data_IF_701215017859
#
_entry.id   IF_701215017859
#
_cell.length_a   1.000
_cell.length_b   1.000
_cell.length_c   1.000
_cell.angle_alpha   90.00
_cell.angle_beta   90.00
_cell.angle_gamma   90.00
#
_symmetry.space_group_name_H-M   'P 1'
#
loop_
_entity.id
_entity.type
_entity.pdbx_description
1 polymer ?
#
# COMPACT_ATOMS: atom_id res chain seq x y z
N UNK A 1 -97.25 13.53 -22.77
CA UNK A 1 -96.94 14.28 -23.39
C UNK A 1 -95.22 14.56 -23.45
N UNK A 2 -94.53 14.59 -24.06
CA UNK A 2 -92.94 14.14 -24.80
C UNK A 2 -92.05 15.36 -24.36
N UNK A 3 -90.81 15.24 -23.69
CA UNK A 3 -89.82 15.94 -24.20
C UNK A 3 -88.43 14.95 -24.19
N UNK A 4 -87.87 14.50 -25.23
CA UNK A 4 -86.01 13.70 -24.98
C UNK A 4 -84.61 14.66 -24.13
N UNK A 5 -84.02 13.86 -23.93
CA UNK A 5 -82.54 14.13 -23.91
C UNK A 5 -81.75 14.92 -24.11
N UNK A 6 -80.64 15.18 -23.52
CA UNK A 6 -79.15 14.43 -24.23
C UNK A 6 -78.10 14.40 -23.05
N UNK A 7 -77.37 13.42 -23.30
CA UNK A 7 -76.41 12.90 -21.92
C UNK A 7 -75.43 13.39 -22.93
N UNK A 8 -74.11 14.54 -22.46
CA UNK A 8 -73.19 14.73 -22.95
C UNK A 8 -71.96 13.71 -22.60
N UNK A 9 -71.25 13.58 -23.92
CA UNK A 9 -70.02 12.73 -24.18
C UNK A 9 -68.36 12.69 -22.81
N UNK A 10 -67.99 12.06 -22.49
CA UNK A 10 -66.82 11.74 -21.78
C UNK A 10 -65.74 12.56 -23.04
N UNK A 11 -64.81 13.69 -22.46
CA UNK A 11 -63.63 13.71 -23.26
C UNK A 11 -62.53 13.67 -22.35
N UNK A 12 -61.92 12.60 -22.39
CA UNK A 12 -60.61 12.06 -21.68
C UNK A 12 -59.53 13.19 -22.22
N UNK A 13 -58.58 14.23 -21.81
CA UNK A 13 -57.63 14.81 -22.48
C UNK A 13 -56.55 14.44 -21.43
N UNK A 14 -55.57 13.47 -21.83
CA UNK A 14 -53.96 13.38 -20.61
C UNK A 14 -53.26 14.46 -21.67
N UNK A 15 -52.85 15.43 -20.96
CA UNK A 15 -51.61 15.72 -21.49
C UNK A 15 -50.86 16.40 -20.24
N UNK A 16 -49.55 15.75 -19.50
CA UNK A 16 -48.81 16.05 -19.22
C UNK A 16 -48.63 16.77 -17.89
N UNK A 17 -48.39 15.78 -16.86
CA UNK A 17 -47.77 16.31 -15.79
C UNK A 17 -46.08 17.25 -16.26
N UNK A 18 -46.15 18.14 -15.63
CA UNK A 18 -44.56 18.80 -15.55
C UNK A 18 -44.25 18.22 -14.05
N UNK A 19 -43.43 17.23 -14.50
CA UNK A 19 -42.46 16.64 -12.91
C UNK A 19 -41.55 17.94 -12.50
N UNK A 20 -41.94 18.68 -11.77
CA UNK A 20 -41.04 19.64 -11.23
C UNK A 20 -41.18 19.03 -9.93
N UNK A 21 -40.23 17.97 -9.80
CA UNK A 21 -39.81 17.21 -8.18
C UNK A 21 -38.30 17.94 -7.96
N UNK A 22 -38.11 18.87 -7.36
CA UNK A 22 -37.24 19.75 -6.87
C UNK A 22 -36.95 18.72 -5.75
N UNK A 23 -36.33 17.62 -5.76
CA UNK A 23 -35.63 17.12 -4.67
C UNK A 23 -34.20 17.36 -4.98
N UNK A 24 -33.29 18.62 -4.05
CA UNK A 24 -32.27 18.65 -3.78
C UNK A 24 -31.95 18.37 -2.57
N UNK A 25 -31.79 16.36 -2.68
CA UNK A 25 -30.76 15.95 -1.76
C UNK A 25 -29.80 16.84 -1.26
N UNK A 26 -29.40 17.55 -0.63
CA UNK A 26 -28.02 17.66 0.37
C UNK A 26 -27.23 16.64 0.51
N UNK A 27 -26.55 15.45 -0.62
CA UNK A 27 -25.58 14.60 0.14
C UNK A 27 -24.80 15.35 0.01
N UNK A 28 -24.43 16.05 1.86
CA UNK A 28 -23.36 15.84 2.10
C UNK A 28 -22.83 14.41 2.35
N UNK A 29 -21.61 14.31 1.07
CA UNK A 29 -21.33 12.85 1.04
C UNK A 29 -20.82 12.44 1.73
N UNK A 30 -21.51 10.94 2.00
CA UNK A 30 -21.32 10.26 3.20
C UNK A 30 -19.30 10.58 2.71
N UNK A 31 -18.25 10.11 3.71
CA UNK A 31 -16.88 10.07 3.14
C UNK A 31 -16.87 9.09 2.04
N UNK A 32 -17.01 9.22 1.00
CA UNK A 32 -16.01 8.47 -0.18
C UNK A 32 -15.55 7.08 0.36
N UNK A 33 -16.24 6.06 0.85
CA UNK A 33 -14.88 4.76 0.97
C UNK A 33 -14.07 4.74 -0.07
N UNK A 34 -12.51 4.42 0.44
CA UNK A 34 -11.60 4.67 -0.60
C UNK A 34 -12.21 3.64 -1.70
N UNK A 35 -11.88 3.71 -2.95
CA UNK A 35 -12.12 3.29 -4.01
C UNK A 35 -11.34 1.98 -4.00
N UNK A 36 -11.52 0.74 -4.79
CA UNK A 36 -10.72 -0.18 -5.38
C UNK A 36 -10.24 -0.29 -6.79
N UNK A 37 -9.14 0.34 -6.70
CA UNK A 37 -8.67 0.31 -8.34
C UNK A 37 -8.07 -0.93 -8.66
N UNK A 38 -8.01 -1.23 -9.82
CA UNK A 38 -7.16 -2.60 -10.67
C UNK A 38 -5.99 -1.85 -11.33
N UNK A 39 -4.67 -2.26 -11.47
CA UNK A 39 -3.94 -1.62 -12.09
C UNK A 39 -4.00 -2.48 -14.27
N UNK A 40 -4.62 -1.93 -14.85
CA UNK A 40 -4.74 -1.71 -16.03
C UNK A 40 -4.36 -0.95 -16.80
N UNK A 41 -2.69 -0.45 -17.00
CA UNK A 41 -2.16 0.45 -17.85
C UNK A 41 -2.20 0.43 -19.36
N UNK A 42 -2.76 -0.82 -19.89
CA UNK A 42 -2.48 -1.02 -21.14
C UNK A 42 -4.00 -1.41 -22.01
N UNK A 43 -5.04 -0.53 -21.22
CA UNK A 43 -6.36 -0.81 -21.79
C UNK A 43 -7.07 -2.18 -21.82
N UNK A 44 -6.44 -2.59 -21.04
CA UNK A 44 -7.11 -4.37 -21.44
C UNK A 44 -8.06 -4.93 -20.39
N UNK A 45 -8.42 -6.03 -20.04
CA UNK A 45 -9.36 -6.43 -19.49
C UNK A 45 -9.23 -6.50 -18.00
N UNK A 46 -9.62 -5.72 -17.65
CA UNK A 46 -9.69 -4.98 -15.62
C UNK A 46 -8.70 -6.17 -14.99
N UNK A 47 -7.80 -5.56 -14.49
CA UNK A 47 -6.61 -5.81 -13.58
C UNK A 47 -5.56 -6.76 -15.08
N UNK A 48 -5.85 -6.61 -16.20
CA UNK A 48 -4.81 -7.71 -16.67
C UNK A 48 -3.35 -7.03 -16.38
N UNK A 49 -2.92 -6.06 -15.44
CA UNK A 49 -1.98 -5.68 -15.33
C UNK A 49 -0.13 -5.15 -16.56
N UNK A 50 0.62 -5.41 -15.93
CA UNK A 50 2.01 -5.03 -16.73
C UNK A 50 2.98 -4.07 -16.41
N UNK A 51 3.37 -3.48 -17.11
CA UNK A 51 4.29 -2.27 -16.58
C UNK A 51 3.67 -0.93 -17.81
N UNK A 52 3.71 0.07 -16.71
CA UNK A 52 3.08 1.66 -16.91
C UNK A 52 3.35 2.48 -16.35
N UNK A 53 2.54 3.89 -17.13
CA UNK A 53 3.09 4.88 -16.27
C UNK A 53 1.63 5.12 -15.27
N UNK A 54 1.94 5.40 -13.93
CA UNK A 54 0.95 6.07 -12.73
C UNK A 54 1.11 7.17 -12.78
N UNK A 55 -0.12 8.48 -13.20
CA UNK A 55 -0.07 9.35 -13.57
C UNK A 55 -2.01 10.04 -12.27
N UNK A 56 -2.05 10.92 -12.70
CA UNK A 56 -3.59 11.64 -12.46
C UNK A 56 -4.15 11.98 -13.54
N UNK A 57 -3.60 11.99 -14.90
CA UNK A 57 -4.18 12.35 -15.84
C UNK A 57 -4.49 11.15 -17.11
N UNK A 58 -4.16 10.05 -16.75
CA UNK A 58 -4.48 8.80 -17.87
C UNK A 58 -5.37 7.83 -17.35
N UNK A 59 -6.34 7.50 -17.43
CA UNK A 59 -7.30 5.63 -17.73
C UNK A 59 -6.55 4.69 -17.74
N UNK A 60 -5.80 4.35 -16.30
CA UNK A 60 -4.56 3.19 -16.40
C UNK A 60 -5.26 2.27 -15.45
N UNK A 61 -6.47 2.42 -15.03
CA UNK A 61 -7.19 1.86 -13.71
C UNK A 61 -8.57 1.11 -14.46
N UNK A 62 -8.53 0.06 -13.81
CA UNK A 62 -9.76 -0.75 -14.17
C UNK A 62 -10.30 -0.83 -15.56
N UNK A 63 -9.47 -1.71 -16.21
CA UNK A 63 -9.47 -1.91 -17.63
C UNK A 63 -9.32 -0.55 -18.53
N UNK A 64 -8.44 0.42 -17.97
CA UNK A 64 -8.15 1.62 -18.79
C UNK A 64 -9.63 2.67 -18.96
N UNK A 65 -10.19 2.59 -17.61
CA UNK A 65 -11.48 3.24 -17.66
C UNK A 65 -11.03 4.51 -16.34
N UNK A 66 -10.53 4.14 -15.34
CA UNK A 66 -10.27 5.15 -14.44
C UNK A 66 -8.99 6.08 -14.81
N UNK A 67 -9.29 7.18 -13.83
CA UNK A 67 -7.84 8.04 -13.36
C UNK A 67 -7.64 7.85 -12.09
N UNK A 68 -6.56 8.03 -11.24
CA UNK A 68 -6.69 8.38 -10.20
C UNK A 68 -6.17 9.86 -10.19
N UNK A 69 -6.63 10.18 -8.49
CA UNK A 69 -7.27 11.88 -8.73
C UNK A 69 -6.53 12.00 -7.47
N UNK A 70 -5.72 11.35 -6.66
CA UNK A 70 -4.84 11.83 -5.82
C UNK A 70 -6.05 12.18 -4.35
N UNK A 71 -7.23 12.30 -4.67
CA UNK A 71 -7.95 13.26 -3.78
C UNK A 71 -8.47 12.98 -2.48
N UNK A 72 -9.53 11.40 -2.39
CA UNK A 72 -9.75 10.97 -1.37
C UNK A 72 -8.11 9.90 -1.50
N UNK A 73 -7.65 8.84 -0.58
CA UNK A 73 -6.87 8.13 -0.77
C UNK A 73 -7.39 6.74 -0.96
N UNK A 74 -7.31 5.71 -2.38
CA UNK A 74 -7.83 5.25 -2.95
C UNK A 74 -7.09 3.88 -2.62
N UNK A 75 -7.70 2.85 -2.81
CA UNK A 75 -6.58 1.21 -3.05
C UNK A 75 -6.41 1.00 -4.17
N UNK A 76 -4.74 0.69 -4.47
CA UNK A 76 -3.97 -0.05 -5.69
C UNK A 76 -4.31 -1.31 -5.29
N UNK A 77 -4.59 -2.11 -6.68
CA UNK A 77 -4.68 -3.55 -6.75
C UNK A 77 -4.11 -4.04 -8.10
N UNK A 78 -3.13 -4.36 -7.43
CA UNK A 78 -1.76 -5.19 -8.79
C UNK A 78 -1.99 -6.77 -8.75
N UNK A 79 -2.84 -7.31 -10.00
CA UNK A 79 -2.65 -8.33 -10.63
C UNK A 79 -2.58 -8.38 -11.53
N UNK A 80 -2.85 -9.69 -12.22
CA UNK A 80 -2.44 -10.03 -13.60
C UNK A 80 -1.21 -10.31 -14.06
N UNK A 81 -0.53 -9.72 -15.19
CA UNK A 81 0.78 -9.70 -15.64
C UNK A 81 1.87 -8.86 -14.83
N UNK A 82 2.95 -9.11 -14.30
CA UNK A 82 3.75 -8.21 -13.02
C UNK A 82 4.51 -7.02 -14.01
N UNK A 83 4.84 -6.50 -13.99
CA UNK A 83 5.58 -5.20 -14.26
C UNK A 83 6.22 -3.72 -13.18
N UNK A 84 6.60 -2.94 -14.09
CA UNK A 84 7.34 -1.91 -13.66
C UNK A 84 5.78 -0.44 -13.43
N UNK A 85 5.57 0.00 -12.71
CA UNK A 85 4.62 1.11 -12.39
C UNK A 85 5.49 1.85 -12.17
N UNK A 86 5.41 3.45 -12.85
CA UNK A 86 6.63 4.44 -12.87
C UNK A 86 5.59 5.50 -12.72
N UNK A 87 5.78 6.07 -11.35
CA UNK A 87 5.20 7.04 -10.63
C UNK A 87 5.61 8.83 -11.22
N UNK A 88 4.96 9.36 -12.42
CA UNK A 88 5.91 10.46 -12.62
C UNK A 88 5.52 11.61 -12.19
N UNK A 89 4.59 11.66 -11.08
CA UNK A 89 4.02 12.32 -10.07
C UNK A 89 4.08 11.63 -8.89
N UNK A 90 4.29 12.75 -7.61
CA UNK A 90 3.59 12.11 -6.22
C UNK A 90 1.91 11.25 -6.22
N UNK A 91 2.18 10.13 -5.94
CA UNK A 91 1.09 9.39 -5.62
C UNK A 91 0.70 9.16 -4.46
N UNK A 92 -0.87 9.83 -3.32
CA UNK A 92 -1.44 9.15 -2.46
C UNK A 92 -2.47 7.88 -2.35
N UNK A 93 -2.17 7.06 -1.71
CA UNK A 93 -3.17 5.71 -2.06
C UNK A 93 -3.38 5.66 -0.36
N UNK A 94 -4.60 4.59 -0.12
CA UNK A 94 -4.80 4.60 1.12
C UNK A 94 -4.19 3.25 1.35
N UNK A 95 -4.21 2.31 0.03
CA UNK A 95 -3.60 0.86 0.37
C UNK A 95 -3.02 0.42 -0.78
N UNK A 96 -1.79 -0.50 -0.83
CA UNK A 96 -1.93 -1.09 -1.78
C UNK A 96 -2.01 -3.28 -1.35
N UNK A 97 -2.24 -3.67 -2.62
CA UNK A 97 -2.31 -5.26 -2.13
C UNK A 97 -1.41 -5.55 -3.93
N UNK A 98 -0.58 -6.65 -3.91
CA UNK A 98 -0.34 -7.15 -4.99
C UNK A 98 -0.60 -8.69 -4.79
N UNK A 99 -1.48 -9.55 -5.72
CA UNK A 99 -2.22 -10.61 -5.67
C UNK A 99 -1.16 -11.56 -6.61
N UNK A 100 0.10 -10.79 -7.46
CA UNK A 100 1.27 -11.60 -8.09
C UNK A 100 2.67 -11.23 -7.69
N UNK A 101 3.72 -11.80 -8.06
CA UNK A 101 5.01 -11.60 -7.48
C UNK A 101 5.30 -10.88 -9.00
N UNK A 102 6.90 -10.10 -8.70
CA UNK A 102 6.93 -9.14 -9.81
C UNK A 102 6.93 -7.93 -9.77
N UNK A 103 6.15 -7.17 -9.48
CA UNK A 103 5.59 -6.15 -9.59
C UNK A 103 6.77 -4.67 -9.10
N UNK A 104 7.51 -4.03 -9.68
CA UNK A 104 8.03 -3.00 -9.09
C UNK A 104 7.19 -1.66 -9.08
N UNK A 105 7.46 -0.91 -7.63
CA UNK A 105 7.09 0.48 -7.91
C UNK A 105 8.05 1.35 -8.12
N UNK A 106 8.19 2.62 -8.60
CA UNK A 106 9.36 3.65 -9.23
C UNK A 106 8.80 4.69 -9.52
N UNK A 107 10.22 5.62 -9.31
CA UNK A 107 9.92 7.18 -9.84
C UNK A 107 9.50 7.84 -8.45
N UNK A 108 8.40 8.72 -8.69
CA UNK A 108 8.48 10.12 -7.94
C UNK A 108 7.54 9.47 -5.98
N UNK A 109 7.14 10.05 -5.16
CA UNK A 109 7.06 9.54 -3.95
C UNK A 109 6.07 8.90 -3.97
N UNK A 110 5.71 7.71 -3.09
CA UNK A 110 4.40 7.09 -2.96
C UNK A 110 4.05 7.63 -1.58
N UNK A 111 2.89 8.43 -1.38
CA UNK A 111 2.34 8.58 0.05
C UNK A 111 1.52 7.83 0.09
N UNK A 112 1.40 7.32 1.55
CA UNK A 112 0.80 6.63 2.45
C UNK A 112 -0.72 7.39 3.26
N UNK A 113 -1.17 7.74 2.90
CA UNK A 113 -2.46 8.73 2.87
C UNK A 113 -3.59 8.51 3.96
N UNK A 114 -3.70 7.42 4.13
CA UNK A 114 -4.51 6.65 5.35
C UNK A 114 -4.25 6.34 6.56
N UNK A 115 -5.32 6.54 7.61
CA UNK A 115 -4.83 5.95 8.60
C UNK A 115 -4.30 5.22 9.66
N UNK A 116 -4.45 3.55 8.49
CA UNK A 116 -3.96 2.48 8.77
C UNK A 116 -3.29 1.89 7.37
N UNK A 117 -2.87 2.63 6.63
CA UNK A 117 -2.39 2.37 5.25
C UNK A 117 -1.45 0.75 5.55
N UNK A 118 -1.95 0.08 4.92
CA UNK A 118 -1.45 -1.24 4.01
C UNK A 118 -1.26 -1.80 3.28
N UNK A 119 0.24 -2.32 2.96
CA UNK A 119 1.07 -2.87 1.73
C UNK A 119 0.70 -4.68 1.80
N UNK A 120 0.09 -5.29 0.92
CA UNK A 120 -0.31 -6.57 1.18
C UNK A 120 0.34 -7.27 0.01
N UNK A 121 1.00 -8.16 0.63
CA UNK A 121 1.40 -9.15 -0.85
C UNK A 121 1.23 -10.89 0.00
N UNK A 122 0.34 -11.23 -1.32
CA UNK A 122 -0.19 -12.76 -0.89
C UNK A 122 0.65 -13.60 -1.30
N UNK A 123 0.47 -15.02 -0.82
CA UNK A 123 0.73 -15.82 -0.98
C UNK A 123 2.46 -15.98 -0.90
N UNK A 124 2.93 -16.40 -2.01
CA UNK A 124 4.69 -16.59 -1.57
C UNK A 124 5.18 -15.14 -2.85
N UNK A 125 4.36 -14.50 -3.32
CA UNK A 125 4.65 -13.33 -3.81
C UNK A 125 5.55 -12.29 -3.49
N UNK A 126 6.80 -11.75 -4.36
CA UNK A 126 7.57 -10.56 -4.33
C UNK A 126 6.72 -9.51 -4.90
N UNK A 127 7.41 -8.20 -4.17
CA UNK A 127 6.93 -7.20 -4.84
C UNK A 127 7.87 -5.97 -4.09
N UNK A 128 8.43 -5.10 -5.02
CA UNK A 128 9.14 -4.38 -4.91
C UNK A 128 9.00 -2.45 -5.01
N UNK A 129 8.65 -1.94 -3.58
CA UNK A 129 9.05 -0.86 -4.12
C UNK A 129 10.22 0.30 -3.56
N UNK A 130 10.68 0.63 -5.14
CA UNK A 130 11.52 1.84 -4.70
C UNK A 130 11.35 3.02 -4.88
N UNK A 131 10.33 3.61 -5.47
CA UNK A 131 9.52 4.73 -5.02
C UNK A 131 9.96 5.21 -2.95
N UNK A 132 10.26 6.23 -2.64
CA UNK A 132 10.52 6.52 -1.58
C UNK A 132 9.04 6.86 -0.88
N UNK A 133 8.88 6.22 0.20
CA UNK A 133 7.31 6.25 0.85
C UNK A 133 7.17 7.05 1.80
N UNK A 134 6.28 8.22 2.02
CA UNK A 134 5.70 9.07 2.29
C UNK A 134 4.49 8.71 3.26
N UNK A 135 4.22 9.69 4.62
CA UNK A 135 3.01 9.88 5.05
C UNK A 135 2.92 10.54 6.79
N UNK A 136 2.17 10.33 7.24
CA UNK A 136 2.67 10.29 8.79
C UNK A 136 1.73 8.95 9.41
N UNK A 137 1.06 8.31 9.17
CA UNK A 137 0.93 7.05 9.90
C UNK A 137 1.16 5.95 10.00
N UNK A 138 2.63 5.79 9.15
CA UNK A 138 3.46 4.61 9.07
C UNK A 138 3.47 3.61 7.76
N UNK A 139 3.56 2.48 7.84
CA UNK A 139 3.26 1.30 7.26
C UNK A 139 2.99 0.11 7.76
N UNK A 140 1.80 -0.48 7.33
CA UNK A 140 1.67 -1.87 8.02
C UNK A 140 1.54 -2.74 6.19
N UNK A 141 3.07 -3.82 6.66
CA UNK A 141 2.46 -4.66 5.61
C UNK A 141 2.38 -5.80 6.01
N UNK A 142 1.25 -6.38 5.44
CA UNK A 142 0.35 -7.79 5.87
C UNK A 142 0.56 -8.74 4.51
N UNK A 143 0.04 -9.42 4.55
CA UNK A 143 -0.13 -11.23 3.44
C UNK A 143 1.19 -11.92 3.93
N UNK A 144 1.37 -12.74 3.41
CA UNK A 144 2.49 -13.54 3.79
C UNK A 144 3.49 -14.04 2.83
N UNK A 145 3.35 -12.85 1.44
CA UNK A 145 4.42 -12.45 0.67
C UNK A 145 5.45 -11.44 1.10
N UNK A 146 6.46 -11.50 0.36
CA UNK A 146 7.25 -10.48 0.82
C UNK A 146 6.94 -9.11 0.12
N UNK A 147 7.41 -8.53 0.69
CA UNK A 147 7.40 -6.76 0.05
C UNK A 147 9.22 -6.70 0.50
N UNK A 148 9.61 -5.64 -0.59
CA UNK A 148 10.81 -5.42 -0.65
C UNK A 148 10.89 -3.92 -0.51
N UNK A 149 11.49 -3.00 0.03
CA UNK A 149 11.87 -1.40 -0.02
C UNK A 149 13.03 -1.05 -0.30
N UNK A 150 13.21 -0.90 -1.29
CA UNK A 150 14.72 -0.43 -2.15
C UNK A 150 14.95 1.32 -1.76
N UNK A 151 13.50 1.87 -1.88
CA UNK A 151 14.06 3.32 -1.84
C UNK A 151 14.07 3.95 0.00
N UNK A 152 14.33 5.25 -0.26
CA UNK A 152 14.75 6.36 1.39
C UNK A 152 13.27 6.42 1.44
N UNK A 153 12.67 5.72 2.70
CA UNK A 153 11.56 6.30 3.02
C UNK A 153 11.69 7.65 4.18
N UNK A 154 10.38 8.47 4.19
CA UNK A 154 10.40 9.45 4.62
C UNK A 154 8.70 9.48 5.43
N UNK A 155 8.26 8.35 5.81
CA UNK A 155 7.30 8.62 6.78
C UNK A 155 7.62 8.85 8.18
N UNK A 156 6.73 9.23 9.11
CA UNK A 156 6.73 9.51 10.43
C UNK A 156 6.48 8.43 11.34
N UNK A 157 5.06 7.88 10.78
CA UNK A 157 4.65 6.49 11.78
C UNK A 157 5.59 5.33 11.80
N UNK A 158 5.39 4.44 12.72
CA UNK A 158 5.91 3.38 12.77
C UNK A 158 5.97 1.98 11.70
N UNK A 159 6.45 0.67 11.81
CA UNK A 159 6.34 -0.03 10.76
C UNK A 159 5.78 -1.25 11.52
N UNK A 160 4.73 -1.76 11.24
CA UNK A 160 3.75 -3.10 11.64
C UNK A 160 4.33 -4.25 10.30
N UNK A 161 4.94 -5.10 10.86
CA UNK A 161 4.57 -6.23 10.44
C UNK A 161 3.86 -7.25 10.50
N UNK A 162 3.01 -7.39 10.47
CA UNK A 162 1.89 -8.13 10.52
C UNK A 162 1.32 -9.86 10.00
N UNK A 163 2.34 -10.17 9.19
CA UNK A 163 2.56 -11.32 8.42
C UNK A 163 3.50 -11.43 7.42
N UNK A 164 4.05 -12.58 7.09
CA UNK A 164 5.47 -12.77 6.27
C UNK A 164 6.70 -11.55 6.11
N UNK A 165 7.19 -11.11 5.00
CA UNK A 165 8.29 -10.63 5.19
C UNK A 165 8.23 -9.32 4.88
N UNK A 166 9.39 -8.47 5.47
CA UNK A 166 9.25 -7.02 5.22
C UNK A 166 11.13 -7.03 5.03
N UNK A 167 11.31 -6.85 3.92
CA UNK A 167 12.87 -7.16 3.46
C UNK A 167 13.33 -5.28 2.80
N UNK A 168 14.31 -5.09 3.46
CA UNK A 168 15.47 -4.02 3.31
C UNK A 168 16.32 -4.23 2.61
N UNK A 169 16.71 -3.13 1.54
CA UNK A 169 17.09 -4.07 0.19
C UNK A 169 17.06 -4.81 -0.33
N UNK A 170 17.71 -4.72 -1.22
CA UNK A 170 17.87 -6.22 -2.30
C UNK A 170 19.63 -6.59 -2.80
N UNK A 171 20.34 -5.97 -1.46
CA UNK A 171 22.05 -6.22 -2.06
C UNK A 171 22.33 -5.18 -2.10
N UNK A 172 22.02 -4.15 -2.44
CA UNK A 172 22.26 -2.62 -3.21
C UNK A 172 22.55 -2.20 -1.59
N UNK A 173 22.90 -0.80 -1.70
CA UNK A 173 22.82 0.03 -0.11
C UNK A 173 21.89 1.28 0.08
N UNK A 174 20.73 0.87 -1.10
CA UNK A 174 19.79 1.78 -0.80
C UNK A 174 18.57 0.54 -0.02
N UNK A 175 17.58 1.41 0.65
CA UNK A 175 16.58 0.72 1.24
C UNK A 175 16.00 1.31 2.61
N UNK A 176 15.42 1.56 3.44
CA UNK A 176 15.14 1.88 5.27
C UNK A 176 13.97 1.81 5.50
N UNK A 177 13.73 1.96 6.44
CA UNK A 177 12.17 1.98 7.28
C UNK A 177 12.48 3.36 8.09
N UNK A 178 11.62 3.94 9.28
CA UNK A 178 11.44 5.05 10.21
C UNK A 178 10.63 4.55 11.20
N UNK A 179 11.31 4.84 12.35
CA UNK A 179 10.48 4.86 13.34
C UNK A 179 10.66 3.00 13.99
N UNK A 180 9.63 3.09 14.96
CA UNK A 180 9.65 1.47 15.99
C UNK A 180 9.05 0.47 14.95
N UNK A 181 9.65 -0.28 14.63
CA UNK A 181 9.08 -1.65 14.16
C UNK A 181 8.16 -2.75 15.49
N UNK A 182 6.96 -2.80 14.64
CA UNK A 182 6.09 -4.15 15.37
C UNK A 182 6.28 -5.19 14.70
N UNK A 183 6.87 -6.00 14.98
CA UNK A 183 7.36 -7.66 13.83
C UNK A 183 6.49 -8.60 14.29
N UNK A 184 5.58 -9.11 13.79
CA UNK A 184 4.93 -10.50 14.01
C UNK A 184 5.35 -11.68 12.76
N UNK A 185 5.85 -10.66 12.19
CA UNK A 185 6.65 -11.88 10.52
C UNK A 185 8.08 -12.17 10.64
N UNK A 186 8.56 -11.10 9.68
CA UNK A 186 10.07 -11.26 9.47
C UNK A 186 10.40 -10.09 9.07
N UNK A 187 11.28 -9.32 9.67
CA UNK A 187 12.17 -8.15 9.40
C UNK A 187 13.76 -8.77 8.68
N UNK A 188 13.73 -8.62 7.43
CA UNK A 188 14.38 -9.13 6.53
C UNK A 188 15.47 -7.85 5.93
N UNK A 189 17.08 -7.76 6.10
CA UNK A 189 18.16 -6.65 5.68
C UNK A 189 19.44 -7.22 4.89
N UNK A 190 18.55 -7.38 3.41
CA UNK A 190 19.98 -7.21 2.57
C UNK A 190 20.72 -6.17 1.74
N UNK A 191 21.16 -5.20 2.66
CA UNK A 191 21.92 -3.96 2.52
C UNK A 191 23.56 -3.99 2.50
N UNK A 192 24.13 -3.69 1.40
CA UNK A 192 25.21 -4.14 1.61
C UNK A 192 26.55 -3.04 1.98
N UNK A 193 25.62 -2.32 2.88
CA UNK A 193 26.35 -0.89 3.73
C UNK A 193 26.28 -1.03 5.10
N UNK A 194 26.25 0.13 6.00
CA UNK A 194 25.86 -0.18 7.03
C UNK A 194 24.69 0.95 6.89
N UNK A 195 23.11 0.20 7.86
CA UNK A 195 22.32 0.31 7.93
C UNK A 195 21.81 0.75 9.21
N UNK A 196 21.41 2.00 9.95
CA UNK A 196 21.04 1.86 11.35
C UNK A 196 19.56 1.82 11.40
N UNK A 197 19.14 0.90 12.44
CA UNK A 197 17.61 0.80 12.86
C UNK A 197 17.55 1.58 13.59
N UNK A 198 17.37 2.68 14.46
CA UNK A 198 17.10 3.47 15.05
C UNK A 198 16.06 3.03 16.64
N UNK A 199 14.93 2.77 15.88
CA UNK A 199 13.72 2.34 16.43
C UNK A 199 13.70 1.02 17.41
N UNK A 200 12.62 0.95 18.42
CA UNK A 200 12.59 -0.02 19.03
C UNK A 200 12.01 -1.77 18.03
N UNK A 201 12.26 -2.51 17.72
CA UNK A 201 12.01 -3.50 17.03
C UNK A 201 11.33 -4.81 18.08
N UNK A 202 9.88 -4.83 18.14
CA UNK A 202 9.09 -5.82 19.19
C UNK A 202 8.07 -6.61 18.90
N UNK A 203 7.72 -7.63 18.98
CA UNK A 203 6.69 -8.35 18.76
C UNK A 203 6.94 -9.80 18.57
N UNK A 204 6.41 -10.92 17.86
CA UNK A 204 6.48 -12.24 18.10
C UNK A 204 7.35 -12.51 17.40
N UNK A 205 7.93 -11.81 15.88
CA UNK A 205 8.73 -12.12 14.74
C UNK A 205 9.75 -11.76 15.01
N UNK A 206 11.08 -12.30 14.07
CA UNK A 206 12.20 -12.50 14.23
C UNK A 206 12.63 -11.37 12.95
N UNK A 207 14.14 -10.90 13.59
CA UNK A 207 15.22 -10.24 12.42
C UNK A 207 16.21 -11.01 11.72
N UNK A 208 16.30 -11.15 10.04
CA UNK A 208 17.06 -11.67 9.66
C UNK A 208 18.20 -11.06 8.80
N UNK A 209 19.62 -11.10 9.31
CA UNK A 209 20.36 -10.28 8.53
C UNK A 209 20.87 -11.43 7.17
N UNK A 210 20.60 -11.01 5.87
CA UNK A 210 21.11 -11.44 4.60
C UNK A 210 21.99 -10.60 3.89
N UNK A 211 22.42 -9.44 3.80
CA UNK A 211 23.11 -8.67 3.69
C UNK A 211 24.49 -8.37 3.76
N UNK A 212 25.58 -8.48 2.81
CA UNK A 212 27.01 -8.67 3.32
C UNK A 212 27.60 -7.23 4.54
N UNK A 213 26.79 -6.39 4.71
CA UNK A 213 26.46 -5.42 4.97
C UNK A 213 26.51 -5.33 6.59
N UNK A 214 25.98 -3.58 7.70
CA UNK A 214 26.17 -4.34 8.91
C UNK A 214 24.81 -3.75 8.96
N UNK A 215 23.70 -3.80 9.74
CA UNK A 215 23.01 -3.86 10.35
C UNK A 215 23.29 -3.31 11.92
N UNK A 216 23.13 -2.29 12.36
CA UNK A 216 22.84 -1.64 13.53
C UNK A 216 22.06 -1.21 13.90
N UNK A 217 21.45 -2.23 14.97
CA UNK A 217 20.09 -1.76 15.83
C UNK A 217 20.51 -1.06 17.47
N UNK A 218 19.92 0.12 17.44
CA UNK A 218 20.32 0.82 18.53
C UNK A 218 19.55 1.25 19.97
N UNK A 219 17.65 0.56 19.38
CA UNK A 219 17.26 0.09 20.33
C UNK A 219 17.17 -0.91 21.34
N UNK A 220 16.38 -1.15 22.53
CA UNK A 220 16.57 -2.25 23.09
C UNK A 220 15.18 -2.94 22.95
N UNK A 221 15.88 -3.80 22.12
CA UNK A 221 14.98 -4.72 21.21
C UNK A 221 14.65 -5.89 22.17
N UNK A 222 13.06 -6.29 21.62
CA UNK A 222 11.72 -7.49 22.44
C UNK A 222 11.25 -8.05 21.79
N UNK A 223 11.75 -8.19 20.68
CA UNK A 223 10.99 -9.25 19.41
C UNK A 223 11.65 -10.59 19.89
N UNK A 224 10.38 -11.89 20.25
CA UNK A 224 10.71 -13.22 20.42
C UNK A 224 11.01 -14.27 19.45
N UNK A 225 10.77 -14.27 18.28
CA UNK A 225 11.17 -14.71 17.01
C UNK A 225 12.39 -15.24 17.07
N UNK A 226 13.34 -14.44 17.51
CA UNK A 226 15.23 -14.91 17.11
C UNK A 226 15.72 -14.18 15.98
N UNK A 227 16.76 -13.87 16.24
CA UNK A 227 18.09 -13.62 15.51
C UNK A 227 18.36 -14.83 14.30
N UNK A 228 18.81 -14.39 13.31
CA UNK A 228 19.64 -15.42 12.13
C UNK A 228 20.24 -14.40 11.32
N UNK A 229 21.50 -14.53 11.10
CA UNK A 229 22.34 -14.27 10.43
C UNK A 229 23.52 -14.81 9.33
N UNK A 230 22.73 -14.25 8.19
CA UNK A 230 23.20 -15.60 7.04
C UNK A 230 24.27 -15.02 6.05
N UNK A 231 24.67 -13.66 6.64
CA UNK A 231 25.53 -12.91 5.84
C UNK A 231 25.66 -11.68 6.73
N UNK A 232 27.34 -10.91 6.40
CA UNK A 232 27.47 -9.95 7.17
C UNK A 232 27.80 -9.64 8.61
N UNK A 233 27.35 -8.79 8.99
CA UNK A 233 26.63 -8.41 10.59
C UNK A 233 25.64 -7.85 11.30
N UNK A 234 25.59 -8.22 12.23
CA UNK A 234 24.41 -7.49 13.45
C UNK A 234 25.25 -7.02 14.11
N UNK A 235 25.21 -5.16 14.31
CA UNK A 235 25.38 -4.90 15.27
C UNK A 235 24.89 -4.15 16.45
N UNK A 236 25.08 -4.51 17.95
CA UNK A 236 24.09 -3.90 18.90
C UNK A 236 24.94 -2.51 19.60
N UNK A 237 24.27 -1.33 19.53
CA UNK A 237 24.28 -0.41 19.62
C UNK A 237 25.38 0.03 18.36
N UNK A 238 25.51 1.59 18.45
CA UNK A 238 26.40 2.56 18.16
C UNK A 238 27.92 3.50 19.08
N UNK A 239 28.64 2.69 19.40
CA UNK A 239 29.30 3.51 20.49
C UNK A 239 28.85 4.14 22.04
N UNK A 240 27.33 3.50 21.85
CA UNK A 240 26.92 3.65 23.80
C UNK A 240 26.55 2.52 24.55
N UNK A 241 25.73 2.57 25.34
CA UNK A 241 25.22 1.94 26.12
C UNK A 241 24.10 1.15 25.96
N UNK A 242 23.31 1.56 24.72
CA UNK A 242 22.01 0.84 24.16
C UNK A 242 22.44 0.24 23.47
N UNK A 243 20.93 -0.58 22.42
CA UNK A 243 21.53 -1.21 22.04
C UNK A 243 21.27 -3.27 22.28
N UNK A 244 20.10 -3.68 22.24
CA UNK A 244 20.20 -5.01 22.71
C UNK A 244 19.25 -5.71 22.00
N UNK A 245 19.26 -7.47 21.84
CA UNK A 245 18.10 -7.96 20.97
C UNK A 245 17.62 -8.99 22.27
N UNK A 246 16.75 -9.95 22.09
CA UNK A 246 16.29 -10.99 22.87
C UNK A 246 16.37 -12.54 22.52
N UNK A 247 16.25 -13.81 23.03
CA UNK A 247 15.91 -14.67 21.81
C UNK A 247 17.46 -15.16 21.20
N UNK A 248 17.26 -16.31 20.26
CA UNK A 248 18.26 -17.33 20.11
C UNK A 248 18.78 -16.42 18.96
N UNK A 249 20.40 -16.21 19.02
CA UNK A 249 21.33 -16.02 17.42
C UNK A 249 21.55 -17.09 17.01
N UNK A 250 21.09 -17.70 15.78
CA UNK A 250 21.72 -18.23 14.52
C UNK A 250 22.66 -17.34 13.83
N UNK A 251 24.07 -17.90 13.76
CA UNK A 251 25.09 -17.11 13.06
C UNK A 251 25.75 -18.33 12.09
N UNK A 252 25.03 -18.05 10.36
CA UNK A 252 25.47 -19.32 9.84
C UNK A 252 26.60 -19.02 8.33
#
# INVERSE_FOLDING_TARGET
MVSYGVEAPVKKLVRTANIAAVFAVLLAGSPSRAADLTWDPNGGASGAGGSGTWDTTTPSWNGGTAIWNNATPDNAIFGGAAGTVSLSVPITVQNLTFNVGGYTITGGNLTLGGTNPTITTTGTNSAIINSAIAGTAGLVKSGTGTLVLTGTNTYTGGTTISAGTLQLGNGGTSGSIVGNVTDNGTLAVNNSSVLVLPGVISGSGGVTQIGRGTTVVTGANTYTGGTTISAGRLQLGNGGTTGSIVGDVADN
#
